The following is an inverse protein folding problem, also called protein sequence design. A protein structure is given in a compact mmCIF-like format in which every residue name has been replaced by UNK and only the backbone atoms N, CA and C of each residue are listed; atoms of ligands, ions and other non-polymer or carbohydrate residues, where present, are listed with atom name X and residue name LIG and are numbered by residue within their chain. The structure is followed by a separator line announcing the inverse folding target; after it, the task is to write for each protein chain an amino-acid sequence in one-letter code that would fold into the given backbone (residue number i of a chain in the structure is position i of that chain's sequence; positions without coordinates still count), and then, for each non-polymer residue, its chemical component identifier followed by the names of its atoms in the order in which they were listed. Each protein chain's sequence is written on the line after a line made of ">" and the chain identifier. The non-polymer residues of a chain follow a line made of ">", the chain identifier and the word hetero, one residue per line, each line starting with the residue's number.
data_IF_141034338579
#
_entry.id   IF_141034338579
#
_cell.length_a   1.000
_cell.length_b   1.000
_cell.length_c   1.000
_cell.angle_alpha   90.00
_cell.angle_beta   90.00
_cell.angle_gamma   90.00
#
_symmetry.space_group_name_H-M   'P 1'
#
loop_
_entity.id
_entity.type
_entity.pdbx_description
1 polymer ?
#
# COMPACT_ATOMS: atom_id res chain seq x y z
N UNK A 1 -3.69 58.57 -26.73
CA UNK A 1 -3.06 58.88 -25.46
C UNK A 1 -1.76 58.68 -25.54
N UNK A 2 -0.79 59.33 -25.49
CA UNK A 2 0.59 59.53 -25.31
C UNK A 2 1.45 58.82 -24.82
N UNK A 3 2.60 58.01 -24.73
CA UNK A 3 3.62 57.09 -24.07
C UNK A 3 3.75 57.76 -22.66
N UNK A 4 3.92 59.30 -22.79
CA UNK A 4 4.26 60.14 -21.37
C UNK A 4 2.83 60.00 -20.80
N UNK A 5 1.83 60.07 -21.06
CA UNK A 5 0.98 60.58 -20.55
C UNK A 5 0.41 58.82 -19.21
N UNK A 6 0.77 57.87 -20.05
CA UNK A 6 0.68 56.92 -19.20
C UNK A 6 1.92 55.97 -17.92
N UNK A 7 3.22 57.13 -18.57
CA UNK A 7 4.37 57.36 -17.28
C UNK A 7 3.54 58.17 -16.20
N UNK A 8 3.11 59.33 -17.06
CA UNK A 8 2.56 60.27 -15.68
C UNK A 8 1.42 59.61 -14.74
N UNK A 9 0.68 58.85 -15.71
CA UNK A 9 -0.55 58.19 -15.34
C UNK A 9 -0.25 57.13 -13.62
N UNK A 10 1.19 56.16 -14.39
CA UNK A 10 1.83 55.60 -13.72
C UNK A 10 2.34 55.88 -12.41
N UNK A 11 3.10 57.20 -12.58
CA UNK A 11 3.70 58.12 -11.67
C UNK A 11 2.78 58.18 -10.51
N UNK A 12 1.86 59.42 -10.61
CA UNK A 12 0.63 59.69 -10.23
C UNK A 12 0.06 58.25 -9.11
N UNK A 13 -0.22 57.59 -9.58
CA UNK A 13 -1.16 56.46 -8.74
C UNK A 13 -0.15 55.84 -7.40
N UNK A 14 1.54 56.00 -8.26
CA UNK A 14 2.32 55.65 -6.96
C UNK A 14 2.27 56.81 -5.71
N UNK A 15 2.29 58.15 -5.98
CA UNK A 15 2.75 58.86 -5.33
C UNK A 15 1.27 59.23 -4.28
N UNK A 16 -0.09 58.47 -4.85
CA UNK A 16 -1.18 58.34 -4.41
C UNK A 16 -1.27 57.45 -3.36
N UNK A 17 0.00 56.98 -2.46
CA UNK A 17 -0.14 56.11 -1.67
C UNK A 17 -0.22 56.05 0.01
N UNK A 18 -0.68 57.74 -0.52
CA UNK A 18 -1.32 58.07 1.11
C UNK A 18 -2.65 58.44 0.81
N UNK A 19 -3.30 57.44 0.97
CA UNK A 19 -4.66 57.45 1.13
C UNK A 19 -5.00 57.79 2.51
N UNK A 20 -5.43 59.05 2.15
CA UNK A 20 -6.28 59.82 3.40
C UNK A 20 -7.38 59.16 4.04
N UNK A 21 -7.15 58.54 5.04
CA UNK A 21 -8.67 57.68 5.64
C UNK A 21 -9.64 58.99 5.86
N UNK A 22 -11.06 58.47 5.73
CA UNK A 22 -11.88 59.06 5.72
C UNK A 22 -12.39 59.93 7.16
N UNK A 23 -12.06 60.66 7.48
CA UNK A 23 -12.56 61.65 8.71
C UNK A 23 -13.83 60.96 9.38
N UNK A 24 -13.56 59.97 10.11
CA UNK A 24 -15.20 60.01 11.26
C UNK A 24 -15.16 58.77 11.35
N UNK A 25 -14.90 57.28 10.51
CA UNK A 25 -15.46 55.99 11.51
C UNK A 25 -14.10 55.38 12.51
N UNK A 26 -14.71 55.15 13.46
CA UNK A 26 -13.01 54.60 14.77
C UNK A 26 -12.61 52.89 14.07
N UNK A 27 -13.42 52.17 13.33
CA UNK A 27 -13.32 50.71 13.10
C UNK A 27 -12.57 50.43 11.74
N UNK A 28 -11.68 51.53 10.94
CA UNK A 28 -11.09 51.06 9.75
C UNK A 28 -9.83 50.61 10.04
N UNK A 29 -9.37 49.90 11.00
CA UNK A 29 -8.15 49.04 10.80
C UNK A 29 -8.79 47.70 11.18
N UNK A 30 -7.40 46.81 10.29
CA UNK A 30 -7.45 45.17 10.14
C UNK A 30 -7.21 45.01 11.46
N UNK A 31 -7.79 44.11 12.26
CA UNK A 31 -7.30 43.11 13.62
C UNK A 31 -6.30 41.86 13.56
N UNK A 32 -5.16 42.08 13.69
CA UNK A 32 -4.23 41.13 13.35
C UNK A 32 -5.31 39.69 13.87
N UNK A 33 -5.49 39.97 15.36
CA UNK A 33 -6.07 38.70 16.13
C UNK A 33 -6.96 37.93 15.44
N UNK A 34 -8.10 38.46 14.64
CA UNK A 34 -9.02 38.43 14.67
C UNK A 34 -9.06 38.09 12.83
N UNK A 35 -7.78 38.13 11.97
CA UNK A 35 -7.79 38.43 10.07
C UNK A 35 -7.52 36.74 10.44
N UNK A 36 -6.15 35.91 11.25
CA UNK A 36 -6.07 34.55 11.26
C UNK A 36 -6.58 33.49 11.93
N UNK A 37 -7.77 33.81 12.21
CA UNK A 37 -9.42 32.90 12.59
C UNK A 37 -9.95 32.43 11.81
N UNK A 38 -9.92 31.35 11.51
CA UNK A 38 -11.07 30.66 11.14
C UNK A 38 -12.44 30.58 10.81
N UNK A 39 -12.65 31.02 12.69
CA UNK A 39 -13.73 30.97 13.32
C UNK A 39 -14.02 32.31 13.55
N UNK A 40 -13.65 33.07 13.26
CA UNK A 40 -13.94 34.57 13.28
C UNK A 40 -14.63 34.60 12.25
N UNK A 41 -15.74 35.92 12.63
CA UNK A 41 -16.94 36.28 11.45
C UNK A 41 -16.53 36.87 10.19
N UNK A 42 -16.91 36.70 9.15
CA UNK A 42 -16.86 37.52 8.12
C UNK A 42 -16.97 38.98 7.98
N UNK A 43 -17.18 39.49 9.16
CA UNK A 43 -17.55 40.75 9.45
C UNK A 43 -15.87 41.58 9.78
N UNK A 44 -15.10 40.32 10.30
CA UNK A 44 -13.56 40.88 10.53
C UNK A 44 -13.13 41.96 9.53
N UNK A 45 -13.29 41.38 8.23
CA UNK A 45 -12.82 42.05 7.10
C UNK A 45 -13.56 42.70 6.13
N UNK A 46 -15.11 42.87 6.40
CA UNK A 46 -16.06 43.30 5.89
C UNK A 46 -15.75 44.70 6.68
N UNK A 47 -16.28 44.76 7.99
CA UNK A 47 -16.70 46.43 8.70
C UNK A 47 -15.29 47.43 8.26
N UNK A 48 -13.81 46.85 8.28
CA UNK A 48 -12.67 48.07 8.17
C UNK A 48 -12.83 48.17 6.62
N UNK A 49 -13.17 46.98 5.52
CA UNK A 49 -13.37 47.60 4.38
C UNK A 49 -14.39 48.48 3.37
N UNK A 50 -15.70 48.33 4.32
CA UNK A 50 -16.56 49.31 4.33
C UNK A 50 -16.27 50.58 4.95
N UNK A 51 -15.82 50.72 6.08
CA UNK A 51 -15.70 52.05 6.48
C UNK A 51 -14.41 52.83 5.76
N UNK A 52 -13.48 51.73 5.34
CA UNK A 52 -12.58 52.66 4.03
C UNK A 52 -13.50 52.87 2.86
N UNK A 53 -14.52 52.39 2.49
CA UNK A 53 -15.32 52.80 1.18
C UNK A 53 -16.29 54.34 1.62
N UNK A 54 -16.71 54.24 2.55
CA UNK A 54 -17.64 55.31 2.87
C UNK A 54 -17.31 56.67 3.29
N UNK A 55 -15.83 56.83 2.39
CA UNK A 55 -15.11 58.27 2.35
C UNK A 55 -15.13 59.13 0.77
N UNK A 56 -14.67 59.92 0.63
CA UNK A 56 -14.98 60.87 -0.77
C UNK A 56 -15.04 60.28 -2.10
N UNK A 57 -15.83 60.59 -3.25
CA UNK A 57 -16.51 59.85 -3.60
C UNK A 57 -16.01 58.68 -4.56
N UNK A 58 -16.35 57.74 -4.13
CA UNK A 58 -15.61 56.33 -5.04
C UNK A 58 -16.73 55.99 -5.62
N UNK A 59 -17.57 56.55 -6.41
CA UNK A 59 -18.28 56.77 -7.43
C UNK A 59 -17.81 55.95 -8.61
N UNK A 60 -16.20 56.21 -8.72
CA UNK A 60 -15.13 55.59 -10.11
C UNK A 60 -15.29 53.90 -9.47
N UNK A 61 -14.61 53.13 -10.60
CA UNK A 61 -14.37 51.37 -10.68
C UNK A 61 -12.53 51.68 -9.84
N UNK A 62 -11.98 52.97 -10.69
CA UNK A 62 -10.55 53.34 -10.05
C UNK A 62 -10.66 53.59 -9.09
N UNK A 63 -11.13 54.18 -7.89
CA UNK A 63 -11.37 54.91 -6.85
C UNK A 63 -11.23 53.62 -5.77
N UNK A 64 -12.80 52.54 -5.99
CA UNK A 64 -12.34 51.49 -5.47
C UNK A 64 -11.75 50.40 -5.54
N UNK A 65 -10.75 50.29 -6.90
CA UNK A 65 -9.88 49.13 -6.82
C UNK A 65 -8.52 49.70 -5.45
N UNK A 66 -8.13 51.21 -5.80
CA UNK A 66 -7.08 51.45 -4.99
C UNK A 66 -7.50 51.66 -3.53
N UNK A 67 -8.61 51.36 -2.91
CA UNK A 67 -8.69 50.76 -1.48
C UNK A 67 -8.73 49.50 -1.71
N UNK A 68 -9.17 48.87 -2.49
CA UNK A 68 -8.78 47.23 -2.16
C UNK A 68 -7.48 46.95 -2.00
N UNK A 69 -6.65 46.92 -3.71
CA UNK A 69 -4.99 46.80 -3.35
C UNK A 69 -4.62 47.55 -2.04
N UNK A 70 -5.02 48.64 -1.36
CA UNK A 70 -4.51 49.33 -0.12
C UNK A 70 -4.74 48.39 1.13
N UNK A 71 -5.79 47.76 1.45
CA UNK A 71 -6.59 46.49 2.03
C UNK A 71 -5.72 45.40 1.92
N UNK A 72 -5.33 45.10 0.81
CA UNK A 72 -4.51 44.10 0.15
C UNK A 72 -3.10 44.03 0.92
N UNK A 73 -2.63 44.76 0.42
CA UNK A 73 -1.05 45.35 0.43
C UNK A 73 -0.74 45.55 2.52
N UNK A 74 -1.69 45.79 3.19
CA UNK A 74 -1.58 45.77 4.54
C UNK A 74 -1.68 44.29 5.25
N UNK A 75 -2.77 43.08 4.56
CA UNK A 75 -2.91 41.94 5.10
C UNK A 75 -1.54 40.99 4.15
N UNK A 76 -0.73 41.93 3.39
CA UNK A 76 0.67 41.02 3.29
C UNK A 76 1.39 41.32 3.88
N UNK A 77 1.23 42.88 4.74
CA UNK A 77 2.50 42.94 5.41
C UNK A 77 2.35 42.89 7.00
N UNK A 78 1.48 42.35 7.52
CA UNK A 78 0.25 41.67 8.42
C UNK A 78 0.97 40.30 8.69
N UNK A 79 0.67 39.52 7.29
CA UNK A 79 1.06 38.58 7.40
C UNK A 79 2.85 37.83 7.07
N UNK A 80 3.80 39.01 6.64
CA UNK A 80 5.09 39.07 7.00
C UNK A 80 5.40 39.40 8.27
N UNK A 81 4.25 40.25 8.86
CA UNK A 81 5.13 40.42 10.63
C UNK A 81 4.48 39.58 11.60
N UNK A 82 3.71 38.84 11.45
CA UNK A 82 3.58 37.40 12.27
C UNK A 82 3.82 36.17 11.95
N UNK A 83 4.59 35.74 10.75
CA UNK A 83 5.25 34.95 10.54
C UNK A 83 3.90 33.75 10.27
N UNK A 84 2.88 33.97 10.18
CA UNK A 84 2.00 32.56 10.22
C UNK A 84 2.37 31.85 9.21
N UNK A 85 1.48 30.60 9.47
CA UNK A 85 2.02 29.49 8.62
C UNK A 85 1.27 29.80 7.05
N UNK A 86 1.77 29.61 6.19
CA UNK A 86 1.18 30.05 4.93
C UNK A 86 -0.08 29.55 4.22
N UNK A 87 -0.27 28.34 4.83
CA UNK A 87 -2.05 27.99 4.81
C UNK A 87 -2.76 28.62 5.24
N UNK A 88 -2.69 29.42 6.79
CA UNK A 88 -3.75 30.40 7.37
C UNK A 88 -3.55 31.44 6.46
N UNK A 89 -2.66 32.04 5.85
CA UNK A 89 -2.46 33.09 5.09
C UNK A 89 -3.08 33.38 3.32
N UNK A 90 -3.36 31.79 2.96
CA UNK A 90 -3.70 31.39 2.15
C UNK A 90 -5.31 31.75 1.94
N UNK A 91 -5.55 31.47 3.46
CA UNK A 91 -7.14 31.58 3.71
C UNK A 91 -7.77 32.55 3.94
N UNK A 92 -6.85 33.45 4.48
CA UNK A 92 -6.87 34.94 4.52
C UNK A 92 -7.18 35.71 3.53
N UNK A 93 -6.10 35.35 2.64
CA UNK A 93 -5.83 36.06 0.88
C UNK A 93 -7.48 35.84 -0.08
N UNK A 94 -7.88 34.76 0.31
CA UNK A 94 -8.95 34.22 -0.19
C UNK A 94 -10.12 34.58 0.18
N UNK A 95 -10.41 34.59 1.54
CA UNK A 95 -11.64 35.23 2.29
C UNK A 95 -11.62 36.84 1.58
N UNK A 96 -10.39 37.82 1.64
CA UNK A 96 -10.50 38.85 1.26
C UNK A 96 -10.54 39.03 -0.53
N UNK A 97 -10.71 38.14 -0.97
CA UNK A 97 -10.82 37.73 -2.54
C UNK A 97 -12.58 37.79 -2.25
N UNK A 98 -13.13 36.99 -2.09
CA UNK A 98 -14.54 36.23 -2.19
C UNK A 98 -15.47 37.57 -1.58
N UNK A 99 -14.92 38.66 -0.25
CA UNK A 99 -15.70 39.92 0.18
C UNK A 99 -15.74 40.69 -0.89
N UNK A 100 -14.42 41.03 -1.62
CA UNK A 100 -14.08 41.74 -2.39
C UNK A 100 -15.25 41.81 -3.90
N UNK A 101 -15.02 40.65 -4.38
CA UNK A 101 -16.18 40.18 -5.35
C UNK A 101 -16.97 39.91 -4.92
N UNK A 102 -17.82 39.38 -3.85
CA UNK A 102 -19.23 39.88 -3.98
C UNK A 102 -19.90 41.12 -3.53
N UNK A 103 -18.69 42.09 -2.90
CA UNK A 103 -19.42 43.65 -2.39
C UNK A 103 -19.39 44.61 -4.52
N UNK A 104 -18.43 43.93 -4.93
CA UNK A 104 -18.16 44.80 -6.38
C UNK A 104 -20.04 44.24 -7.15
N UNK A 105 -20.58 42.70 -6.64
CA UNK A 105 -21.06 42.79 -7.31
C UNK A 105 -22.69 43.48 -6.93
N UNK A 106 -23.10 43.73 -5.04
CA UNK A 106 -23.81 44.59 -4.68
C UNK A 106 -23.99 45.80 -5.27
N UNK A 107 -22.58 46.56 -5.41
CA UNK A 107 -22.32 48.14 -5.72
C UNK A 107 -23.31 47.99 -7.51
N UNK A 108 -22.97 46.83 -8.25
CA UNK A 108 -23.35 47.15 -9.72
C UNK A 108 -24.49 46.82 -9.68
N UNK A 109 -25.72 46.31 -8.39
CA UNK A 109 -26.87 46.04 -8.83
C UNK A 109 -27.48 47.18 -7.83
N UNK A 110 -26.71 48.16 -7.58
CA UNK A 110 -27.47 49.15 -6.79
C UNK A 110 -27.90 48.83 -5.73
N UNK A 111 -27.70 48.11 -4.98
CA UNK A 111 -27.44 47.86 -3.03
C UNK A 111 -26.99 48.72 -2.26
N UNK A 112 -27.71 49.06 -1.43
CA UNK A 112 -27.36 49.60 -0.41
C UNK A 112 -26.52 49.44 0.56
N UNK A 113 -25.49 48.93 -0.05
CA UNK A 113 -23.90 48.22 0.85
C UNK A 113 -23.39 49.40 1.99
N UNK A 114 -23.81 50.38 1.93
CA UNK A 114 -23.53 51.26 3.38
C UNK A 114 -24.45 52.01 4.42
N UNK A 115 -25.74 51.21 4.34
CA UNK A 115 -26.62 51.06 5.44
C UNK A 115 -26.09 49.96 6.60
N UNK A 116 -26.92 50.62 7.73
CA UNK A 116 -25.90 50.26 8.83
C UNK A 116 -26.26 48.78 8.60
N UNK A 117 -25.51 47.75 9.02
CA UNK A 117 -25.42 46.20 9.05
C UNK A 117 -25.49 45.18 7.91
N UNK A 118 -25.40 46.13 6.71
CA UNK A 118 -24.65 45.63 5.64
C UNK A 118 -24.45 44.04 5.43
N UNK A 119 -24.37 42.97 4.82
CA UNK A 119 -23.52 41.93 4.25
C UNK A 119 -24.37 41.20 3.63
N UNK A 120 -22.87 40.53 2.62
CA UNK A 120 -23.64 40.47 1.52
C UNK A 120 -24.53 38.85 1.85
N UNK A 121 -25.63 38.59 1.24
CA UNK A 121 -26.08 37.30 1.04
C UNK A 121 -25.75 35.99 1.11
N UNK A 122 -24.55 36.20 0.17
CA UNK A 122 -23.89 35.23 -0.03
C UNK A 122 -22.69 34.70 0.81
N UNK A 123 -21.98 35.95 1.71
CA UNK A 123 -21.03 35.93 2.39
C UNK A 123 -20.75 34.75 2.86
N UNK A 124 -21.67 34.46 3.67
CA UNK A 124 -21.77 33.49 5.23
C UNK A 124 -21.47 32.48 4.82
N UNK A 125 -22.21 31.75 3.36
CA UNK A 125 -22.44 30.49 3.37
C UNK A 125 -21.04 30.28 2.42
N UNK A 126 -20.40 30.98 1.34
CA UNK A 126 -19.50 31.19 0.83
C UNK A 126 -17.89 30.95 1.56
N UNK A 127 -17.76 31.85 3.17
CA UNK A 127 -16.93 31.86 3.93
C UNK A 127 -17.17 30.47 4.95
N UNK A 128 -18.05 30.04 4.74
CA UNK A 128 -18.62 28.65 5.85
C UNK A 128 -17.72 26.99 4.88
N UNK A 129 -18.02 27.28 3.71
CA UNK A 129 -17.55 26.70 2.51
C UNK A 129 -15.82 26.92 2.47
N UNK A 130 -15.13 28.02 2.67
CA UNK A 130 -13.94 28.47 2.56
C UNK A 130 -13.52 27.39 3.92
N UNK A 131 -14.20 27.82 5.11
CA UNK A 131 -13.71 27.23 6.27
C UNK A 131 -13.56 25.93 6.41
N UNK A 132 -14.99 24.97 5.63
CA UNK A 132 -14.57 23.57 5.77
C UNK A 132 -13.46 23.09 4.67
N UNK A 133 -13.14 23.58 3.78
CA UNK A 133 -12.10 23.54 2.86
C UNK A 133 -10.85 22.99 3.21
N UNK A 134 -10.73 24.36 4.12
CA UNK A 134 -9.64 24.82 4.68
C UNK A 134 -8.93 23.60 6.28
N UNK A 135 -10.41 23.40 6.66
CA UNK A 135 -10.19 22.52 7.71
C UNK A 135 -10.00 21.30 7.25
N UNK A 136 -10.64 20.37 5.95
CA UNK A 136 -10.62 19.82 5.18
C UNK A 136 -8.75 18.99 4.93
N UNK A 137 -8.27 20.18 4.31
CA UNK A 137 -6.54 20.27 4.00
C UNK A 137 -5.76 20.16 5.03
N UNK A 138 -6.00 20.87 5.89
CA UNK A 138 -5.48 20.63 7.43
C UNK A 138 -5.40 18.83 8.01
N UNK A 139 -6.81 18.57 7.97
CA UNK A 139 -6.76 17.17 8.37
C UNK A 139 -6.05 16.50 7.12
N UNK A 140 -6.01 16.64 6.10
CA UNK A 140 -5.35 15.58 5.20
C UNK A 140 -4.12 15.88 5.09
N UNK A 141 -3.49 16.73 5.63
CA UNK A 141 -1.55 17.40 5.62
C UNK A 141 -1.39 16.47 6.98
N UNK A 142 -2.32 16.39 8.57
CA UNK A 142 -2.11 16.18 9.87
C UNK A 142 -2.12 14.39 9.69
N UNK A 143 -2.36 14.10 8.69
CA UNK A 143 -2.97 12.69 8.13
C UNK A 143 -1.57 12.16 7.00
N UNK A 144 -1.62 13.27 6.60
CA UNK A 144 -0.04 12.52 5.10
C UNK A 144 1.02 12.13 6.07
N UNK A 145 1.46 13.74 6.88
CA UNK A 145 2.56 14.05 7.45
C UNK A 145 2.71 12.71 8.91
N UNK A 146 1.65 12.19 9.22
CA UNK A 146 1.38 11.16 10.44
C UNK A 146 1.70 9.77 9.97
N UNK A 147 1.49 9.93 8.52
CA UNK A 147 1.56 8.39 7.90
C UNK A 147 3.20 8.67 7.15
N UNK A 148 3.17 9.63 6.73
CA UNK A 148 5.32 9.70 6.92
C UNK A 148 6.00 9.33 7.93
N UNK A 149 5.86 10.44 9.13
CA UNK A 149 6.69 10.15 10.39
C UNK A 149 6.50 8.42 10.26
N UNK A 150 5.56 7.82 10.32
CA UNK A 150 5.60 6.56 10.56
C UNK A 150 6.30 5.48 9.87
N UNK A 151 6.46 6.09 8.13
CA UNK A 151 7.08 5.41 7.16
C UNK A 151 8.71 5.45 7.50
N UNK A 152 9.09 6.76 7.89
CA UNK A 152 10.37 7.40 8.22
C UNK A 152 10.62 6.52 9.34
N UNK A 153 10.30 6.52 10.35
CA UNK A 153 10.21 5.10 11.54
C UNK A 153 10.50 3.73 11.22
N UNK A 154 9.60 3.26 10.72
CA UNK A 154 9.91 2.21 9.65
C UNK A 154 11.21 1.78 8.93
N UNK A 155 11.30 2.38 8.27
CA UNK A 155 12.26 2.61 6.97
C UNK A 155 13.77 2.79 8.15
N UNK A 156 14.26 3.48 8.91
CA UNK A 156 15.24 3.75 9.90
C UNK A 156 15.15 3.04 11.49
N UNK A 157 14.35 2.28 11.65
CA UNK A 157 13.62 1.09 12.79
C UNK A 157 13.93 2.31 13.59
N UNK A 158 13.69 3.44 13.83
CA UNK A 158 13.77 4.13 14.97
C UNK A 158 11.99 3.86 15.65
N UNK A 159 12.08 4.18 17.03
CA UNK A 159 11.02 3.94 17.19
C UNK A 159 10.00 5.98 17.36
N UNK A 160 8.89 5.56 16.65
CA UNK A 160 7.78 6.35 16.68
C UNK A 160 7.45 7.77 17.90
N UNK A 161 8.31 8.28 18.07
CA UNK A 161 7.59 8.95 19.31
C UNK A 161 6.75 10.02 18.51
N UNK A 162 5.02 9.66 19.15
CA UNK A 162 4.31 10.60 19.45
C UNK A 162 4.14 11.58 20.66
N UNK A 163 3.79 12.98 20.01
CA UNK A 163 3.60 13.76 21.19
C UNK A 163 2.49 14.06 21.30
N UNK A 164 2.43 13.64 22.49
CA UNK A 164 0.66 13.15 23.52
C UNK A 164 0.32 15.05 24.09
N UNK A 165 -0.63 15.27 23.40
CA UNK A 165 -1.15 16.25 23.85
C UNK A 165 -0.75 16.53 25.72
N UNK A 166 -0.93 17.95 25.93
CA UNK A 166 -0.46 18.31 27.86
C UNK A 166 -1.67 17.60 28.57
N UNK A 167 -2.67 17.59 28.12
CA UNK A 167 -4.26 16.86 28.66
C UNK A 167 -3.84 15.75 28.98
N UNK A 168 -3.21 15.01 27.41
CA UNK A 168 -3.20 13.51 27.88
C UNK A 168 -2.30 12.90 28.55
N UNK A 169 -1.66 13.98 28.75
CA UNK A 169 -0.45 13.54 29.38
C UNK A 169 0.00 13.06 30.99
N UNK A 170 -1.23 13.54 31.48
CA UNK A 170 -1.56 13.10 33.30
C UNK A 170 -2.67 11.81 32.89
N UNK A 171 -3.88 11.50 31.88
CA UNK A 171 -4.01 10.17 31.73
C UNK A 171 -3.08 8.91 31.40
N UNK A 172 -2.58 8.98 30.39
CA UNK A 172 -1.29 8.52 30.00
C UNK A 172 -0.33 7.97 31.30
N UNK A 173 0.00 8.97 32.08
CA UNK A 173 0.87 8.64 33.73
C UNK A 173 0.41 7.73 34.09
N UNK A 174 -1.43 8.17 34.59
CA UNK A 174 -2.03 6.90 35.30
C UNK A 174 -2.43 5.80 34.58
N UNK A 175 -2.18 5.66 34.00
CA UNK A 175 -2.81 4.49 32.71
C UNK A 175 -1.24 3.28 32.36
N UNK A 176 -0.02 4.41 32.51
CA UNK A 176 1.07 3.66 32.44
C UNK A 176 1.17 3.16 33.60
N UNK A 177 1.22 3.33 34.62
CA UNK A 177 1.43 3.24 36.30
C UNK A 177 0.42 1.81 36.12
N UNK A 178 -0.99 1.98 36.26
CA UNK A 178 -1.60 0.64 36.18
C UNK A 178 -1.46 -0.56 35.37
N UNK A 179 -1.20 -0.07 34.16
CA UNK A 179 -0.23 -1.13 33.38
C UNK A 179 1.25 -1.80 34.10
N UNK A 180 2.05 -1.11 34.35
CA UNK A 180 2.84 -1.11 35.04
C UNK A 180 2.64 -2.31 35.94
N UNK A 181 1.86 -2.29 37.33
CA UNK A 181 1.45 -2.95 38.20
C UNK A 181 0.86 -4.65 37.57
N UNK A 182 0.02 -4.24 36.20
CA UNK A 182 -0.24 -5.86 35.90
C UNK A 182 0.57 -6.28 35.07
N UNK A 183 1.61 -5.79 34.66
CA UNK A 183 2.73 -6.62 34.22
C UNK A 183 3.67 -6.85 35.04
N UNK A 184 3.73 -6.37 36.40
CA UNK A 184 4.57 -6.56 37.54
C UNK A 184 4.13 -7.52 37.71
N UNK A 185 2.68 -8.01 37.63
CA UNK A 185 2.56 -9.74 38.10
C UNK A 185 3.40 -10.83 36.93
N UNK A 186 3.83 -10.43 35.88
CA UNK A 186 3.85 -11.13 35.11
C UNK A 186 5.57 -11.33 34.78
N UNK A 187 6.80 -12.07 35.42
CA UNK A 187 7.80 -11.82 35.28
C UNK A 187 8.73 -11.10 34.26
N UNK A 188 9.16 -9.96 34.47
CA UNK A 188 9.54 -9.35 33.42
C UNK A 188 10.90 -9.89 32.95
N UNK A 189 11.43 -11.33 32.82
CA UNK A 189 12.75 -11.57 32.64
C UNK A 189 13.15 -12.03 31.24
N UNK A 190 11.87 -11.61 30.31
CA UNK A 190 11.85 -12.35 29.22
C UNK A 190 11.85 -10.63 27.85
N UNK A 191 12.05 -9.83 28.89
CA UNK A 191 11.73 -8.72 27.66
C UNK A 191 13.21 -8.35 27.18
N UNK A 192 14.42 -8.74 27.23
CA UNK A 192 15.81 -7.97 26.64
C UNK A 192 16.49 -9.08 25.82
N UNK A 193 15.81 -10.24 25.67
CA UNK A 193 16.61 -11.11 24.74
C UNK A 193 15.68 -11.28 23.48
N UNK A 194 16.13 -10.85 22.04
CA UNK A 194 15.50 -11.41 21.31
C UNK A 194 14.72 -12.67 21.17
N UNK A 195 13.42 -12.60 20.96
CA UNK A 195 12.60 -14.26 21.03
C UNK A 195 12.71 -14.53 19.83
N UNK A 196 13.60 -15.98 20.07
CA UNK A 196 14.15 -16.75 18.39
C UNK A 196 12.95 -16.64 17.97
N UNK A 197 13.25 -16.30 16.77
CA UNK A 197 12.05 -15.90 15.87
C UNK A 197 11.34 -17.01 15.48
N UNK A 198 12.25 -18.34 15.82
CA UNK A 198 11.77 -19.56 16.01
C UNK A 198 10.22 -19.72 16.51
N UNK A 199 10.46 -19.41 17.76
CA UNK A 199 9.02 -19.68 18.45
C UNK A 199 7.78 -18.40 18.62
N UNK A 200 7.93 -17.64 17.51
CA UNK A 200 6.63 -16.62 17.24
C UNK A 200 6.65 -17.52 15.85
N UNK A 201 7.48 -17.94 14.96
CA UNK A 201 7.39 -18.76 13.75
C UNK A 201 6.62 -20.12 14.02
N UNK A 202 6.65 -20.61 14.63
CA UNK A 202 6.39 -21.88 15.30
C UNK A 202 5.09 -22.10 15.92
N UNK A 203 4.62 -20.39 16.86
CA UNK A 203 3.32 -20.27 17.26
C UNK A 203 2.47 -20.05 16.28
N UNK A 204 3.06 -19.24 15.30
CA UNK A 204 2.02 -18.33 14.34
C UNK A 204 1.83 -19.66 13.44
N UNK A 205 2.80 -20.80 13.13
CA UNK A 205 2.52 -21.97 12.40
C UNK A 205 0.98 -22.70 13.15
N UNK A 206 1.34 -23.37 14.65
CA UNK A 206 -0.31 -23.39 14.92
C UNK A 206 -1.01 -23.12 15.26
N UNK A 207 -1.03 -21.67 15.48
CA UNK A 207 -1.94 -20.83 15.40
C UNK A 207 -3.20 -20.71 13.83
N UNK A 208 -2.27 -20.27 12.93
CA UNK A 208 -2.65 -20.92 11.56
C UNK A 208 -3.04 -22.12 11.01
N UNK A 209 -2.52 -23.65 11.78
CA UNK A 209 -3.25 -24.76 11.56
C UNK A 209 -4.52 -24.82 12.43
N UNK A 210 -4.94 -24.26 13.49
CA UNK A 210 -5.76 -24.05 14.12
C UNK A 210 -7.03 -23.20 13.42
N UNK A 211 -6.70 -21.99 12.92
CA UNK A 211 -7.88 -21.07 12.19
C UNK A 211 -7.93 -22.48 10.96
N UNK A 212 -6.61 -22.78 10.36
CA UNK A 212 -7.50 -23.67 8.90
C UNK A 212 -8.19 -24.56 8.94
N UNK A 213 -8.12 -25.71 10.29
CA UNK A 213 -8.87 -26.60 10.91
C UNK A 213 -10.42 -26.08 11.50
N UNK A 214 -10.24 -25.04 12.09
CA UNK A 214 -11.61 -24.41 12.37
C UNK A 214 -12.52 -23.45 11.01
N UNK A 215 -12.07 -23.37 9.55
CA UNK A 215 -12.92 -22.30 9.09
C UNK A 215 -13.28 -23.62 8.06
N UNK A 216 -12.68 -24.94 7.52
CA UNK A 216 -13.52 -26.15 7.05
C UNK A 216 -12.50 -27.11 6.75
N UNK A 217 -13.16 -28.68 7.44
CA UNK A 217 -12.44 -29.69 7.24
C UNK A 217 -12.60 -30.41 5.85
N UNK A 218 -13.92 -29.27 4.67
CA UNK A 218 -13.51 -29.38 3.31
C UNK A 218 -12.27 -28.95 2.83
N UNK A 219 -11.47 -27.98 3.29
CA UNK A 219 -10.43 -27.55 2.40
C UNK A 219 -9.28 -28.44 2.23
N UNK A 220 -9.25 -29.57 3.20
CA UNK A 220 -8.22 -30.54 3.15
C UNK A 220 -8.46 -31.31 1.71
N UNK A 221 -10.19 -31.54 1.45
CA UNK A 221 -10.19 -32.70 1.02
C UNK A 221 -10.06 -31.51 -0.81
N UNK A 222 -10.57 -30.55 -0.30
CA UNK A 222 -10.22 -29.96 -1.93
C UNK A 222 -8.96 -29.76 -2.63
N UNK A 223 -8.00 -30.20 -1.54
CA UNK A 223 -6.53 -29.61 -2.22
C UNK A 223 -6.02 -31.15 -2.78
N UNK A 224 -7.01 -31.59 -2.77
CA UNK A 224 -7.10 -32.89 -3.74
C UNK A 224 -7.32 -33.03 -4.77
N UNK A 225 -8.51 -32.39 -4.83
CA UNK A 225 -9.86 -32.40 -5.95
C UNK A 225 -8.36 -31.49 -7.00
N UNK A 226 -7.82 -30.59 -6.98
CA UNK A 226 -7.14 -29.93 -7.89
C UNK A 226 -6.29 -30.53 -8.71
N UNK A 227 -5.01 -31.25 -7.61
CA UNK A 227 -4.12 -32.04 -8.12
C UNK A 227 -4.96 -33.24 -8.89
N UNK A 228 -5.98 -33.87 -9.04
CA UNK A 228 -6.59 -35.37 -9.16
C UNK A 228 -7.24 -34.48 -10.45
N UNK A 229 -7.72 -33.69 -10.72
CA UNK A 229 -8.82 -32.85 -11.86
C UNK A 229 -7.30 -32.18 -13.21
N UNK A 230 -6.20 -32.03 -12.70
CA UNK A 230 -5.17 -31.74 -13.38
C UNK A 230 -4.38 -33.32 -13.98
N UNK A 231 -4.37 -33.94 -12.95
CA UNK A 231 -3.55 -34.81 -13.01
C UNK A 231 -4.10 -35.85 -14.62
N UNK A 232 -5.74 -36.04 -14.34
CA UNK A 232 -6.37 -36.58 -15.59
C UNK A 232 -6.62 -36.17 -16.62
N UNK A 233 -6.70 -34.41 -16.70
CA UNK A 233 -6.45 -34.21 -17.51
C UNK A 233 -5.36 -34.25 -18.61
N UNK A 234 -3.97 -34.18 -17.73
CA UNK A 234 -2.84 -34.44 -18.68
C UNK A 234 -2.64 -35.86 -18.73
N UNK A 235 -3.45 -36.98 -18.42
CA UNK A 235 -2.85 -38.39 -18.72
C UNK A 235 -3.81 -38.77 -19.44
N UNK A 236 -5.00 -38.41 -19.39
CA UNK A 236 -6.18 -38.26 -21.00
C UNK A 236 -5.50 -37.92 -22.16
N UNK A 237 -5.07 -36.41 -22.23
CA UNK A 237 -4.19 -35.76 -22.95
C UNK A 237 -3.59 -36.98 -23.83
N UNK A 238 -2.63 -37.71 -23.41
CA UNK A 238 -1.50 -38.37 -23.59
C UNK A 238 -1.90 -39.51 -23.77
N UNK A 239 -2.96 -40.72 -23.30
CA UNK A 239 -3.65 -41.83 -23.76
C UNK A 239 -4.33 -41.56 -25.16
N UNK A 240 -5.31 -40.73 -25.02
CA UNK A 240 -6.15 -39.87 -26.51
C UNK A 240 -5.08 -39.87 -27.75
N UNK A 241 -3.87 -39.89 -27.24
CA UNK A 241 -2.63 -39.48 -28.12
C UNK A 241 -1.67 -40.74 -28.63
N UNK A 242 -2.62 -41.50 -27.90
CA UNK A 242 -2.21 -43.16 -28.36
C UNK A 242 -0.57 -43.51 -27.03
N UNK A 243 -0.22 -42.92 -26.38
CA UNK A 243 0.88 -42.79 -25.53
C UNK A 243 0.66 -42.88 -24.54
N UNK A 244 1.50 -44.01 -23.76
CA UNK A 244 1.01 -45.12 -22.32
C UNK A 244 2.44 -44.88 -21.85
N UNK A 245 3.35 -44.62 -22.62
CA UNK A 245 4.24 -44.11 -21.77
C UNK A 245 5.72 -42.95 -22.38
N UNK A 246 6.20 -42.22 -21.12
CA UNK A 246 6.79 -41.14 -21.91
C UNK A 246 8.42 -41.26 -21.66
N UNK A 247 8.85 -41.45 -22.28
CA UNK A 247 10.82 -41.63 -22.31
C UNK A 247 10.79 -42.96 -20.55
N UNK A 248 10.12 -43.62 -20.77
CA UNK A 248 9.79 -44.71 -19.91
C UNK A 248 9.27 -44.35 -18.69
N UNK A 249 8.60 -43.37 -18.75
CA UNK A 249 7.68 -43.06 -17.14
C UNK A 249 6.58 -43.66 -17.79
N UNK A 250 5.46 -43.94 -16.65
CA UNK A 250 3.88 -43.68 -17.19
C UNK A 250 3.62 -42.67 -16.61
N UNK A 251 2.84 -43.17 -17.63
CA UNK A 251 1.76 -41.80 -17.83
C UNK A 251 1.01 -40.88 -16.85
N UNK A 252 0.73 -41.83 -16.08
CA UNK A 252 -0.23 -41.38 -14.42
C UNK A 252 0.95 -41.08 -13.39
N UNK A 253 1.44 -41.10 -13.48
CA UNK A 253 2.46 -40.79 -12.52
C UNK A 253 3.38 -39.38 -13.26
N UNK A 254 4.05 -40.02 -14.07
CA UNK A 254 4.46 -38.57 -15.04
C UNK A 254 3.57 -37.22 -15.06
N UNK A 255 2.23 -37.37 -14.67
CA UNK A 255 1.65 -36.44 -14.81
C UNK A 255 0.40 -36.01 -13.41
N UNK A 256 1.12 -36.92 -12.15
CA UNK A 256 1.06 -36.98 -11.09
C UNK A 256 1.83 -35.79 -10.31
N UNK A 257 3.41 -35.97 -10.74
CA UNK A 257 4.35 -35.42 -10.38
C UNK A 257 4.36 -33.37 -10.75
N UNK A 258 3.86 -34.21 -12.30
CA UNK A 258 4.12 -32.18 -12.49
C UNK A 258 2.63 -31.71 -12.25
N UNK A 259 1.34 -32.10 -11.82
CA UNK A 259 -0.05 -31.88 -11.42
C UNK A 259 0.32 -30.94 -10.18
N UNK A 260 0.92 -32.10 -9.18
CA UNK A 260 0.29 -32.00 -8.05
C UNK A 260 1.35 -31.01 -7.33
N UNK A 261 2.63 -31.18 -7.98
CA UNK A 261 3.82 -30.11 -7.57
C UNK A 261 3.90 -28.92 -8.05
N UNK A 262 3.22 -28.75 -9.23
CA UNK A 262 2.80 -26.92 -9.77
C UNK A 262 1.59 -26.41 -9.46
N UNK A 263 0.64 -26.90 -8.77
CA UNK A 263 -0.51 -27.01 -7.78
C UNK A 263 -0.15 -26.55 -6.60
N UNK A 264 0.85 -27.55 -5.90
CA UNK A 264 1.58 -27.10 -4.46
C UNK A 264 2.17 -25.42 -4.50
N UNK A 265 2.97 -25.39 -5.53
CA UNK A 265 3.84 -23.96 -6.04
C UNK A 265 3.27 -23.20 -6.10
N UNK A 266 2.21 -23.15 -6.85
CA UNK A 266 0.84 -22.20 -6.96
C UNK A 266 0.24 -21.28 -5.91
N UNK A 267 -0.14 -22.65 -4.78
CA UNK A 267 -0.73 -22.53 -3.81
C UNK A 267 -0.04 -21.44 -2.52
N UNK A 268 0.98 -22.53 -2.11
CA UNK A 268 2.18 -21.60 -2.13
C UNK A 268 2.33 -19.78 -2.36
N UNK A 269 2.61 -19.79 -3.56
CA UNK A 269 2.91 -18.24 -4.02
C UNK A 269 1.94 -17.63 -3.57
N UNK A 270 0.49 -18.09 -3.94
CA UNK A 270 -0.95 -17.05 -3.75
C UNK A 270 -1.60 -16.97 -2.55
N UNK A 271 -1.35 -18.03 -1.72
CA UNK A 271 -1.37 -17.99 -0.05
C UNK A 271 -0.69 -17.02 0.62
N UNK A 272 0.95 -16.98 0.67
CA UNK A 272 1.52 -16.19 0.85
C UNK A 272 1.97 -14.76 0.37
N UNK A 273 1.35 -14.28 -1.23
CA UNK A 273 1.60 -13.06 -1.20
C UNK A 273 0.05 -12.77 -0.69
N UNK A 274 -0.67 -13.11 -0.53
CA UNK A 274 -2.28 -12.59 0.37
C UNK A 274 -1.78 -13.06 1.73
N UNK A 275 -1.21 -13.83 2.44
CA UNK A 275 -1.10 -13.25 3.65
C UNK A 275 0.13 -12.19 4.32
N UNK A 276 1.23 -12.09 2.99
CA UNK A 276 2.01 -10.62 3.16
C UNK A 276 1.23 -9.21 3.18
N UNK A 277 0.32 -9.63 2.03
CA UNK A 277 -0.34 -8.14 2.15
C UNK A 277 -1.64 -7.97 3.42
N UNK A 278 -2.48 -9.07 3.45
CA UNK A 278 -3.89 -8.82 4.04
C UNK A 278 -3.45 -9.35 5.86
N UNK A 279 -1.97 -9.43 6.45
CA UNK A 279 -2.14 -10.08 7.62
C UNK A 279 -2.15 -8.90 8.96
N UNK A 280 -2.63 -7.62 8.00
CA UNK A 280 -2.21 -6.46 9.14
C UNK A 280 -2.75 -6.51 10.38
N UNK A 281 -3.98 -7.20 10.90
CA UNK A 281 -4.30 -7.51 12.06
C UNK A 281 -3.05 -8.44 13.23
N UNK A 282 -2.21 -9.07 12.36
CA UNK A 282 -1.21 -10.09 13.37
C UNK A 282 -0.07 -8.79 13.20
N UNK A 283 0.27 -7.89 12.22
CA UNK A 283 1.56 -6.93 12.83
C UNK A 283 1.39 -6.41 13.72
N UNK A 284 -0.27 -5.99 14.23
CA UNK A 284 0.01 -5.28 16.20
C UNK A 284 0.98 -6.39 16.92
N UNK A 285 0.79 -7.56 16.81
CA UNK A 285 1.87 -8.30 17.93
C UNK A 285 3.21 -8.01 17.59
N UNK A 286 4.23 -8.06 18.76
CA UNK A 286 5.55 -8.20 18.78
C UNK A 286 5.92 -8.98 18.32
N UNK A 287 6.82 -8.92 16.80
CA UNK A 287 8.17 -10.01 16.83
C UNK A 287 7.34 -10.15 14.94
N UNK A 288 5.77 -10.15 15.00
CA UNK A 288 5.69 -10.85 13.91
C UNK A 288 5.94 -9.80 12.73
N UNK A 289 6.39 -10.17 11.19
CA UNK A 289 6.47 -9.48 10.09
C UNK A 289 5.70 -10.04 9.29
N UNK A 290 5.41 -9.00 7.94
CA UNK A 290 4.76 -9.90 6.88
C UNK A 290 5.64 -10.99 6.33
N UNK A 291 6.95 -10.84 6.23
CA UNK A 291 8.06 -12.23 5.52
C UNK A 291 7.35 -13.59 6.47
N UNK A 292 7.03 -13.84 7.69
CA UNK A 292 6.87 -14.52 8.99
C UNK A 292 5.44 -15.17 8.21
N UNK A 293 4.64 -14.09 8.00
CA UNK A 293 3.21 -14.36 7.43
C UNK A 293 3.38 -15.49 6.51
N UNK A 294 3.92 -15.01 5.42
CA UNK A 294 4.10 -15.61 4.01
C UNK A 294 4.81 -16.81 4.55
N UNK A 295 5.99 -16.99 5.14
CA UNK A 295 6.48 -18.14 5.23
C UNK A 295 5.64 -19.13 6.42
N UNK A 296 5.42 -18.46 6.68
CA UNK A 296 4.32 -19.91 7.74
C UNK A 296 3.11 -20.32 6.83
N UNK A 297 2.74 -19.14 5.60
CA UNK A 297 1.59 -20.03 4.98
C UNK A 297 2.60 -20.98 3.85
N UNK A 298 3.50 -20.59 3.11
CA UNK A 298 4.75 -21.90 2.37
C UNK A 298 4.50 -22.75 3.34
N UNK A 299 5.22 -22.95 4.82
CA UNK A 299 5.46 -24.02 5.74
C UNK A 299 3.81 -25.13 5.53
N UNK A 300 2.71 -24.70 5.70
CA UNK A 300 1.72 -25.27 5.67
C UNK A 300 1.32 -25.55 4.85
N UNK A 301 1.35 -25.19 3.37
CA UNK A 301 1.28 -25.68 1.59
C UNK A 301 1.73 -27.16 1.78
N UNK A 302 3.29 -26.97 1.95
CA UNK A 302 4.28 -27.66 1.82
C UNK A 302 3.78 -28.84 2.17
N UNK A 303 3.27 -29.08 3.25
CA UNK A 303 3.31 -30.02 4.77
C UNK A 303 2.07 -30.63 4.17
N UNK A 304 1.15 -30.01 3.81
CA UNK A 304 -0.62 -29.82 2.99
C UNK A 304 -0.65 -31.25 1.67
N UNK A 305 0.74 -30.70 0.93
CA UNK A 305 0.99 -31.11 -0.67
C UNK A 305 1.81 -32.51 -0.08
N UNK A 306 2.75 -32.21 0.88
CA UNK A 306 3.42 -34.26 1.00
C UNK A 306 3.00 -34.85 1.50
N UNK A 307 1.37 -34.58 2.22
CA UNK A 307 0.44 -35.81 2.72
C UNK A 307 -0.33 -35.64 1.56
N UNK A 308 -0.79 -34.77 0.91
CA UNK A 308 -1.46 -35.02 -0.62
C UNK A 308 -1.00 -35.77 -1.29
N UNK A 309 0.53 -35.69 -1.46
CA UNK A 309 1.50 -36.88 -2.72
C UNK A 309 1.40 -38.32 -2.30
N UNK A 310 1.36 -38.26 -0.83
CA UNK A 310 1.40 -39.50 0.11
C UNK A 310 0.28 -40.13 -0.62
N UNK A 311 -0.98 -39.80 -0.23
CA UNK A 311 -2.24 -40.25 -0.47
C UNK A 311 -2.16 -40.90 -1.81
N UNK A 312 -2.13 -39.59 -2.74
CA UNK A 312 -1.93 -40.04 -4.21
C UNK A 312 -1.48 -41.20 -5.05
N UNK A 313 -0.11 -41.03 -4.43
CA UNK A 313 0.95 -42.82 -4.85
C UNK A 313 0.34 -43.38 -4.32
N UNK A 314 0.13 -43.64 -2.83
CA UNK A 314 -0.20 -45.04 -2.46
C UNK A 314 -1.84 -45.50 -3.06
N UNK A 315 -2.51 -44.28 -3.05
CA UNK A 315 -4.20 -45.05 -3.98
C UNK A 315 -3.71 -45.12 -5.21
N UNK A 316 -2.95 -44.56 -5.86
CA UNK A 316 -2.54 -45.04 -7.39
C UNK A 316 -1.37 -46.19 -7.55
N UNK A 317 -1.24 -46.36 -7.05
CA UNK A 317 -0.28 -47.51 -6.49
C UNK A 317 -0.87 -48.76 -6.13
N UNK A 318 -1.98 -48.59 -5.12
CA UNK A 318 -3.19 -49.80 -4.65
C UNK A 318 -3.66 -50.14 -5.93
N UNK A 319 -3.68 -49.18 -7.24
CA UNK A 319 -4.71 -49.69 -8.28
C UNK A 319 -4.06 -49.96 -9.34
N UNK A 320 -2.38 -49.95 -9.53
CA UNK A 320 -1.44 -50.50 -10.24
C UNK A 320 -1.68 -49.38 -11.29
N UNK A 321 -1.49 -48.20 -11.03
CA UNK A 321 -1.68 -46.97 -12.26
C UNK A 321 -0.62 -46.40 -11.97
N UNK A 322 0.09 -46.04 -10.71
CA UNK A 322 1.65 -45.76 -10.09
C UNK A 322 2.62 -46.33 -9.73
N UNK A 323 3.54 -46.32 -10.25
CA UNK A 323 4.73 -46.57 -9.99
C UNK A 323 5.66 -45.76 -8.75
N UNK A 324 6.11 -46.60 -7.96
CA UNK A 324 6.73 -45.58 -6.39
C UNK A 324 8.00 -44.74 -6.94
N UNK A 325 8.18 -44.23 -6.11
CA UNK A 325 9.30 -43.58 -5.93
C UNK A 325 10.29 -44.38 -5.72
N UNK A 326 11.63 -44.47 -6.63
CA UNK A 326 13.27 -45.12 -6.34
C UNK A 326 13.77 -44.45 -5.32
N UNK A 327 14.01 -42.57 -5.04
CA UNK A 327 14.73 -42.61 -3.83
C UNK A 327 13.38 -41.51 -3.00
N UNK A 328 12.75 -42.12 -1.66
CA UNK A 328 11.81 -40.79 -1.02
C UNK A 328 12.90 -39.68 -0.65
N UNK A 329 13.89 -40.29 -0.56
CA UNK A 329 14.19 -38.54 0.22
C UNK A 329 14.81 -38.14 -0.97
N UNK A 330 15.01 -37.95 -2.40
CA UNK A 330 15.95 -37.55 -3.23
C UNK A 330 14.00 -36.30 -3.67
N UNK A 331 13.07 -37.75 -4.25
CA UNK A 331 11.91 -37.16 -4.31
C UNK A 331 11.14 -35.75 -3.38
N UNK A 332 11.14 -36.14 -1.98
CA UNK A 332 10.77 -34.90 -1.03
C UNK A 332 11.27 -33.68 -1.12
N UNK A 333 12.81 -33.93 -1.15
CA UNK A 333 13.55 -32.73 -1.13
C UNK A 333 13.28 -31.51 -2.47
N UNK A 334 12.70 -32.60 -3.68
CA UNK A 334 13.04 -31.77 -5.09
C UNK A 334 11.38 -30.89 -5.08
N UNK A 335 10.34 -31.90 -4.47
CA UNK A 335 9.47 -31.36 -3.78
C UNK A 335 9.35 -29.81 -2.69
N UNK A 336 9.88 -29.90 -1.93
CA UNK A 336 10.43 -28.82 -0.77
C UNK A 336 11.10 -28.10 -1.52
N UNK A 337 12.31 -28.09 -2.67
CA UNK A 337 12.54 -26.84 -3.36
C UNK A 337 11.95 -26.08 -4.08
N UNK A 338 10.92 -26.70 -4.95
CA UNK A 338 9.72 -26.12 -5.77
C UNK A 338 8.75 -25.65 -4.71
N UNK A 339 8.97 -26.34 -3.98
CA UNK A 339 7.75 -25.49 -2.44
C UNK A 339 8.91 -24.03 -1.82
N UNK A 340 9.97 -24.02 -1.56
CA UNK A 340 11.00 -22.93 -1.86
C UNK A 340 11.04 -21.95 -3.15
N UNK A 341 11.13 -22.50 -4.01
CA UNK A 341 10.59 -21.13 -4.96
C UNK A 341 9.16 -20.63 -4.91
N UNK A 342 7.89 -21.59 -4.86
CA UNK A 342 6.80 -21.39 -4.53
C UNK A 342 6.73 -19.91 -3.34
N UNK A 343 7.24 -19.85 -2.38
CA UNK A 343 7.60 -19.57 -1.44
C UNK A 343 8.47 -18.21 -1.87
N UNK A 344 9.75 -18.07 -2.23
CA UNK A 344 10.12 -16.55 -2.87
C UNK A 344 9.15 -15.72 -3.72
N UNK A 345 8.45 -16.74 -4.67
CA UNK A 345 7.75 -16.19 -5.84
C UNK A 345 6.40 -15.50 -5.17
N UNK A 346 5.90 -16.00 -4.26
CA UNK A 346 4.77 -15.46 -3.12
C UNK A 346 5.14 -14.39 -2.88
N UNK A 347 6.72 -14.01 -1.98
CA UNK A 347 7.04 -13.03 -1.13
C UNK A 347 6.80 -12.03 -2.31
N UNK A 348 7.93 -12.29 -3.55
CA UNK A 348 7.74 -10.93 -4.66
C UNK A 348 6.34 -10.77 -4.77
N UNK A 349 5.41 -11.22 -4.53
CA UNK A 349 4.04 -10.97 -5.47
C UNK A 349 3.33 -10.49 -4.85
N UNK A 350 3.86 -10.54 -2.97
CA UNK A 350 3.13 -10.02 -2.13
C UNK A 350 4.08 -8.20 -1.92
N UNK A 351 5.32 -8.53 -1.95
CA UNK A 351 5.48 -7.34 -2.01
C UNK A 351 5.42 -6.42 -3.11
N UNK A 352 5.29 -6.85 -4.48
CA UNK A 352 5.05 -6.13 -5.76
C UNK A 352 3.43 -5.29 -5.14
N UNK A 353 2.73 -6.14 -4.63
CA UNK A 353 1.01 -6.07 -4.79
C UNK A 353 0.85 -4.91 -3.81
N UNK A 354 1.84 -4.48 -2.89
CA UNK A 354 2.02 -3.63 -2.25
C UNK A 354 2.25 -2.20 -2.59
N UNK A 355 2.61 -2.21 -3.51
CA UNK A 355 2.84 -0.71 -4.55
C UNK A 355 1.73 -0.57 -5.44
N UNK A 356 1.48 -2.31 -6.20
CA UNK A 356 0.67 -2.37 -7.82
C UNK A 356 -0.57 -3.16 -6.46
N UNK A 357 -1.82 -2.22 -6.01
CA UNK A 357 -2.79 -3.40 -5.98
C UNK A 357 -3.33 -4.22 -6.58
N UNK A 358 -3.65 -3.90 -7.75
CA UNK A 358 -4.20 -4.48 -9.19
C UNK A 358 -3.11 -5.99 -9.17
N UNK A 359 -1.84 -6.27 -9.41
CA UNK A 359 -0.84 -7.20 -9.42
C UNK A 359 -1.76 -8.07 -9.14
N UNK A 360 -2.14 -8.82 -7.64
CA UNK A 360 -2.39 -10.30 -7.56
C UNK A 360 -3.64 -10.29 -8.28
N UNK A 361 -4.26 -9.86 -9.08
CA UNK A 361 -5.43 -10.20 -10.13
C UNK A 361 -4.76 -10.43 -11.38
N UNK A 362 -3.52 -10.17 -11.72
CA UNK A 362 -2.61 -10.23 -12.97
C UNK A 362 -2.04 -11.94 -12.70
N UNK A 363 -1.63 -11.56 -11.56
CA UNK A 363 -0.55 -12.71 -11.30
C UNK A 363 -1.34 -14.41 -11.48
N UNK A 364 -2.28 -14.70 -11.65
CA UNK A 364 -2.69 -15.82 -11.85
C UNK A 364 -2.57 -16.08 -13.37
N UNK A 365 -2.19 -15.29 -14.35
CA UNK A 365 -2.08 -15.50 -15.95
C UNK A 365 -0.97 -15.48 -16.10
N UNK A 366 -0.16 -14.20 -15.33
CA UNK A 366 1.37 -15.02 -15.26
C UNK A 366 1.99 -16.13 -14.87
N UNK A 367 1.55 -16.92 -13.90
CA UNK A 367 1.46 -18.29 -13.58
C UNK A 367 0.88 -19.50 -14.46
N UNK A 368 0.03 -19.36 -15.26
CA UNK A 368 -0.31 -19.84 -16.14
C UNK A 368 0.63 -19.98 -17.05
N UNK A 369 1.16 -18.54 -17.60
CA UNK A 369 2.60 -19.04 -18.92
C UNK A 369 3.40 -19.66 -18.14
N UNK A 370 3.76 -19.36 -16.90
CA UNK A 370 4.94 -19.92 -16.07
C UNK A 370 4.54 -21.50 -16.24
N UNK A 371 3.65 -22.05 -16.07
CA UNK A 371 2.97 -23.25 -15.69
C UNK A 371 3.29 -24.17 -17.39
N UNK A 372 2.93 -23.72 -18.61
CA UNK A 372 3.40 -24.15 -19.83
C UNK A 372 5.25 -24.38 -19.35
N UNK A 373 5.50 -23.16 -19.68
CA UNK A 373 7.12 -23.44 -19.27
C UNK A 373 8.07 -24.23 -17.98
N UNK A 374 6.75 -24.55 -17.21
CA UNK A 374 7.53 -25.48 -16.28
C UNK A 374 7.61 -26.83 -16.21
N UNK A 375 7.99 -27.47 -17.87
CA UNK A 375 8.00 -29.03 -17.73
C UNK A 375 6.57 -29.95 -17.09
N UNK A 376 5.49 -28.83 -16.71
CA UNK A 376 4.12 -29.76 -16.05
C UNK A 376 3.87 -30.87 -16.93
N UNK A 377 3.57 -30.24 -17.98
CA UNK A 377 3.12 -30.98 -19.54
C UNK A 377 3.63 -31.76 -19.88
N UNK A 378 4.97 -31.09 -20.13
CA UNK A 378 6.00 -32.09 -21.17
C UNK A 378 7.29 -31.56 -20.67
N UNK A 379 8.59 -32.61 -21.40
CA UNK A 379 9.48 -32.47 -21.17
C UNK A 379 10.22 -32.51 -22.44
N UNK A 380 11.56 -31.63 -21.81
CA UNK A 380 12.35 -31.00 -23.00
C UNK A 380 12.71 -32.04 -24.27
N UNK A 381 12.99 -32.94 -23.29
CA UNK A 381 13.55 -34.22 -24.09
C UNK A 381 12.42 -34.49 -25.45
N UNK A 382 10.82 -33.83 -25.36
CA UNK A 382 10.01 -34.48 -26.30
C UNK A 382 10.18 -33.53 -27.66
N UNK A 383 10.50 -32.41 -27.04
CA UNK A 383 10.81 -31.73 -28.29
C UNK A 383 11.83 -31.21 -29.23
N UNK A 384 12.00 -31.06 -31.10
CA UNK A 384 13.07 -30.87 -31.44
C UNK A 384 14.19 -29.71 -30.89
N UNK A 385 15.26 -30.38 -30.97
CA UNK A 385 16.94 -30.01 -30.31
C UNK A 385 16.49 -28.16 -30.45
N UNK A 386 15.46 -27.54 -31.40
CA UNK A 386 15.57 -25.79 -31.55
C UNK A 386 14.28 -25.37 -30.36
N UNK A 387 13.77 -26.18 -29.57
CA UNK A 387 12.87 -25.59 -28.79
C UNK A 387 13.12 -26.18 -27.07
N UNK A 388 14.10 -26.90 -27.41
CA UNK A 388 14.35 -27.36 -25.79
C UNK A 388 15.22 -26.02 -24.97
N UNK A 389 15.79 -25.14 -25.67
CA UNK A 389 16.47 -24.11 -24.78
C UNK A 389 15.27 -23.37 -24.54
N UNK A 390 14.19 -23.20 -25.09
CA UNK A 390 13.20 -22.19 -24.51
C UNK A 390 12.53 -22.54 -23.52
N UNK A 391 12.13 -23.61 -23.27
CA UNK A 391 11.55 -24.55 -22.36
C UNK A 391 12.42 -24.60 -21.25
N UNK A 392 13.63 -25.05 -21.42
CA UNK A 392 14.75 -25.09 -20.10
C UNK A 392 15.36 -23.44 -19.75
N UNK A 393 15.01 -22.43 -20.27
CA UNK A 393 15.23 -21.03 -19.79
C UNK A 393 14.48 -20.84 -18.53
N UNK A 394 13.27 -21.15 -18.14
CA UNK A 394 12.46 -21.35 -17.21
C UNK A 394 13.22 -22.16 -16.16
N UNK A 395 13.65 -21.71 -14.91
CA UNK A 395 14.03 -22.66 -13.75
C UNK A 395 13.38 -23.79 -12.87
N UNK A 396 12.14 -23.66 -13.45
CA UNK A 396 10.94 -24.29 -13.09
C UNK A 396 11.06 -25.61 -13.94
N UNK A 397 11.33 -25.47 -14.63
CA UNK A 397 11.61 -26.59 -15.70
C UNK A 397 12.28 -27.67 -15.73
N UNK A 398 14.43 -27.53 -15.05
CA UNK A 398 14.84 -28.30 -14.29
C UNK A 398 14.48 -28.75 -13.12
N UNK A 399 13.89 -27.69 -12.46
CA UNK A 399 13.62 -28.32 -11.27
C UNK A 399 12.55 -29.58 -11.31
N UNK A 400 11.72 -29.59 -12.06
CA UNK A 400 10.61 -30.25 -12.56
C UNK A 400 11.19 -31.79 -13.21
N UNK A 401 12.12 -31.48 -14.53
CA UNK A 401 12.70 -32.48 -14.93
C UNK A 401 13.73 -33.64 -13.47
N UNK A 402 14.26 -33.07 -12.79
CA UNK A 402 14.97 -33.39 -12.00
C UNK A 402 14.53 -33.96 -11.05
N UNK A 403 13.31 -33.38 -10.28
CA UNK A 403 12.07 -34.13 -9.49
C UNK A 403 11.74 -35.52 -10.52
N UNK A 404 11.50 -35.76 -11.59
CA UNK A 404 11.33 -36.87 -12.24
C UNK A 404 12.47 -37.67 -12.54
N UNK A 405 13.87 -37.28 -12.64
CA UNK A 405 14.98 -38.14 -12.82
C UNK A 405 15.11 -39.01 -11.71
N UNK A 406 14.48 -38.55 -10.29
CA UNK A 406 15.07 -38.98 -8.90
C UNK A 406 13.82 -39.95 -8.68
N UNK A 407 13.06 -39.50 -8.99
CA UNK A 407 11.45 -40.30 -9.17
C UNK A 407 11.59 -41.76 -9.74
N UNK A 408 11.83 -41.67 -11.25
CA UNK A 408 11.93 -42.78 -12.01
C UNK A 408 13.26 -43.36 -12.34
N UNK A 409 13.10 -44.51 -12.02
CA UNK A 409 14.99 -45.34 -12.67
C UNK A 409 14.87 -45.18 -13.63
N UNK A 410 13.79 -45.24 -14.70
CA UNK A 410 14.02 -45.28 -16.49
C UNK A 410 13.76 -44.39 -17.18
N UNK A 411 14.09 -43.56 -16.08
CA UNK A 411 13.96 -41.67 -16.60
C UNK A 411 15.22 -40.56 -16.55
N UNK A 412 16.63 -40.55 -16.61
CA UNK A 412 17.84 -39.39 -16.52
C UNK A 412 17.14 -38.28 -17.97
N UNK A 413 17.57 -37.76 -16.92
CA UNK A 413 17.63 -36.12 -17.94
C UNK A 413 18.58 -35.66 -18.09
N UNK A 414 19.06 -35.56 -19.36
CA UNK A 414 19.97 -35.11 -20.03
C UNK A 414 20.35 -33.32 -20.44
N UNK A 415 19.42 -32.58 -20.36
CA UNK A 415 19.01 -31.55 -20.84
C UNK A 415 19.15 -30.60 -19.14
N UNK A 416 19.00 -30.96 -18.16
CA UNK A 416 18.08 -30.58 -16.91
C UNK A 416 19.44 -30.26 -16.39
N UNK A 417 19.80 -28.86 -15.74
CA UNK A 417 21.07 -28.83 -15.16
C UNK A 417 20.71 -27.91 -13.53
N UNK A 418 21.27 -28.59 -12.43
CA UNK A 418 20.77 -28.58 -11.36
C UNK A 418 21.63 -27.58 -10.71
N UNK A 419 22.99 -27.18 -11.25
CA UNK A 419 23.42 -26.08 -11.14
C UNK A 419 22.73 -24.68 -10.96
N UNK A 420 22.28 -24.94 -12.75
CA UNK A 420 20.87 -23.67 -13.06
C UNK A 420 19.94 -23.30 -12.18
N UNK A 421 18.99 -24.77 -11.98
CA UNK A 421 18.02 -24.89 -11.04
C UNK A 421 18.24 -24.12 -9.46
N UNK A 422 19.39 -24.63 -8.84
CA UNK A 422 19.75 -24.18 -7.88
C UNK A 422 20.28 -22.36 -7.57
N UNK A 423 21.20 -22.40 -8.55
CA UNK A 423 21.36 -20.82 -8.75
C UNK A 423 20.66 -19.94 -8.80
N UNK A 424 19.42 -20.02 -9.84
CA UNK A 424 18.16 -19.46 -10.23
C UNK A 424 17.13 -19.44 -8.80
N UNK A 425 17.32 -20.78 -7.92
CA UNK A 425 16.66 -20.86 -6.62
C UNK A 425 16.27 -19.25 -5.79
N UNK A 426 18.32 -19.15 -5.74
CA UNK A 426 18.86 -18.25 -4.66
C UNK A 426 18.66 -17.17 -5.44
N UNK A 427 18.97 -17.21 -6.73
CA UNK A 427 18.40 -15.72 -7.19
C UNK A 427 17.41 -14.99 -7.06
N UNK A 428 16.69 -15.93 -7.17
CA UNK A 428 14.83 -15.34 -6.97
C UNK A 428 14.31 -15.24 -5.59
N UNK A 429 15.27 -16.23 -4.34
CA UNK A 429 14.86 -15.60 -2.88
C UNK A 429 15.65 -14.17 -2.53
N UNK A 430 16.97 -14.32 -3.06
CA UNK A 430 17.44 -12.83 -3.25
C UNK A 430 16.86 -11.79 -3.19
N UNK A 431 16.21 -11.64 -4.77
CA UNK A 431 15.57 -10.64 -5.46
C UNK A 431 14.18 -10.31 -4.30
N UNK A 432 13.63 -11.94 -3.70
CA UNK A 432 12.20 -11.57 -3.18
C UNK A 432 12.40 -10.68 -1.71
N UNK A 433 13.82 -11.27 -1.18
CA UNK A 433 13.82 -10.07 0.08
C UNK A 433 14.59 -8.66 -0.09
N UNK A 434 14.99 -8.33 -1.18
CA UNK A 434 15.51 -7.75 -1.53
C UNK A 434 13.73 -6.62 -2.00
N UNK A 435 12.86 -7.29 -2.57
CA UNK A 435 11.63 -6.46 -2.69
C UNK A 435 10.59 -6.47 -1.57
N UNK A 436 11.05 -7.53 -0.72
CA UNK A 436 10.44 -7.71 0.79
C UNK A 436 11.27 -6.16 1.67
N UNK A 437 12.19 -6.34 1.32
CA UNK A 437 13.00 -5.20 2.31
C UNK A 437 12.52 -3.85 2.01
N UNK A 438 12.69 -3.80 0.78
CA UNK A 438 12.05 -2.29 -0.06
C UNK A 438 10.50 -1.92 0.58
N UNK A 439 9.43 -3.17 0.20
CA UNK A 439 7.77 -3.05 0.40
C UNK A 439 7.67 -2.83 2.14
N UNK A 440 8.45 -3.33 3.00
CA UNK A 440 8.45 -3.74 4.26
C UNK A 440 7.61 -2.04 5.04
N UNK A 441 8.13 -1.07 4.86
CA UNK A 441 8.00 0.39 5.10
C UNK A 441 6.20 0.48 4.64
N UNK A 442 5.40 0.33 3.81
CA UNK A 442 4.42 0.79 3.16
C UNK A 442 3.25 -0.73 3.92
N UNK A 443 3.65 -1.83 4.51
CA UNK A 443 3.25 -2.97 4.79
C UNK A 443 2.54 -2.39 6.46
N UNK A 444 1.84 -1.50 6.17
CA UNK A 444 1.48 -1.44 7.51
C UNK A 444 0.07 -1.95 8.85
N UNK A 445 0.81 -1.85 9.97
CA UNK A 445 0.10 -2.72 10.96
C UNK A 445 -1.50 -1.22 10.97
N UNK A 446 -2.70 -2.12 11.04
CA UNK A 446 -3.99 -1.17 11.58
C UNK A 446 -3.83 -0.62 12.67
#
# INVERSE_FOLDING_TARGET
>A
MSNEDRIKGWRSRRKSSNYTVGSGVADWRLDPAALFEAKATPAVLLKPLLARLQGEPHDSVAARRAVYEAVQAELESEIARSEVDENVADFSRRRLRIIVRLLEQDIRAGVEVFAPGYMPAKLVAEDERLAAAHARRAERRKQDEAREARRHASRNDIALEIEVGRDETGDLAILRDRLRFLHGSHPAEMAGKARPVGRTLMAMFIYQLRVMHGESRIALVWALVGPVVLLTLISSLYILMGTHYILGMDVQTFSLLGATTWIMFRQIAFRSSTAYVSARGLLNFQGVTPLMCALVQSLIYVSVYLVVFGVLISAGHAIGLITLPQSWAGFILFVVLMGCCGAAMGVLFGSIATYWHFFLRLAPIIERFLQIFAAVFFVSEQFPEQLRPWMLWSPFAHGMQLLRSVYFQAYESHDASLGYFLTSLVFLMVVALIAERLARPNVQPM
#
